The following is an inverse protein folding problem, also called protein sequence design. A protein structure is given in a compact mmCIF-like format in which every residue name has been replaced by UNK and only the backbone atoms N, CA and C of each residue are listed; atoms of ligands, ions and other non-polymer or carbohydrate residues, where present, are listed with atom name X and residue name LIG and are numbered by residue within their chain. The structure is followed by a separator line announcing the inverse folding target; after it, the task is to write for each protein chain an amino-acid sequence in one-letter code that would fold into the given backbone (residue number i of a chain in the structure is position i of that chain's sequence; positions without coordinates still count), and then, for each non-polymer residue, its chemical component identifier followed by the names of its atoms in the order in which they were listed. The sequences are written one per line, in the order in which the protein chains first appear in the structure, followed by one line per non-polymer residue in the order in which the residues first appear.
data_IF_238375788226
#
_entry.id   IF_238375788226
#
_cell.length_a   1.000
_cell.length_b   1.000
_cell.length_c   1.000
_cell.angle_alpha   90.00
_cell.angle_beta   90.00
_cell.angle_gamma   90.00
#
_symmetry.space_group_name_H-M   'P 1'
#
loop_
_entity.id
_entity.type
_entity.pdbx_description
1 polymer ?
#
# COMPACT_ATOMS: atom_id res chain seq x y z
N UNK A 1 -21.59 44.67 53.41
CA UNK A 1 -21.05 44.02 51.70
C UNK A 1 -20.31 45.56 50.91
N UNK A 2 -19.02 45.54 51.64
CA UNK A 2 -17.39 46.38 51.05
C UNK A 2 -16.86 45.88 49.98
N UNK A 3 -16.59 46.74 48.40
CA UNK A 3 -15.66 45.96 47.22
C UNK A 3 -14.42 46.09 47.87
N UNK A 4 -13.43 44.54 47.73
CA UNK A 4 -12.08 44.77 47.25
C UNK A 4 -11.68 45.43 47.04
N UNK A 5 -11.04 45.85 46.66
CA UNK A 5 -9.96 46.98 45.37
C UNK A 5 -8.74 45.97 45.69
N UNK A 6 -8.90 45.15 44.47
CA UNK A 6 -7.72 44.61 43.82
C UNK A 6 -6.41 45.40 43.07
N UNK A 7 -5.08 45.45 43.84
CA UNK A 7 -4.18 46.06 43.45
C UNK A 7 -3.14 45.55 42.22
N UNK A 8 -2.78 46.79 41.73
CA UNK A 8 -2.11 46.20 40.16
C UNK A 8 -0.56 45.78 40.56
N UNK A 9 0.34 45.35 40.13
CA UNK A 9 1.45 45.09 40.24
C UNK A 9 2.39 45.71 39.49
N UNK A 10 3.42 46.19 39.48
CA UNK A 10 3.75 46.16 38.44
C UNK A 10 4.59 45.77 37.28
N UNK A 11 4.35 45.86 36.02
CA UNK A 11 5.09 45.44 35.23
C UNK A 11 6.61 45.41 35.20
N UNK A 12 7.53 44.52 35.82
CA UNK A 12 9.14 44.20 35.73
C UNK A 12 9.29 44.50 34.08
N UNK A 13 9.82 45.20 33.59
CA UNK A 13 10.10 45.42 32.05
C UNK A 13 11.65 44.64 31.90
N UNK A 14 11.32 43.59 31.49
CA UNK A 14 12.58 42.68 30.74
C UNK A 14 13.32 43.20 29.37
N UNK A 15 14.68 43.24 29.98
CA UNK A 15 16.00 43.78 29.27
C UNK A 15 16.03 42.89 27.77
N UNK A 16 16.07 44.21 27.06
CA UNK A 16 16.00 43.57 25.48
C UNK A 16 17.73 42.43 25.13
N UNK A 17 17.11 41.62 25.33
CA UNK A 17 18.23 39.98 25.05
C UNK A 17 18.51 40.55 22.82
N UNK A 18 19.60 40.93 23.42
CA UNK A 18 20.16 40.95 21.26
C UNK A 18 20.38 40.01 20.79
N UNK A 19 19.48 39.80 19.80
CA UNK A 19 19.43 38.39 19.55
C UNK A 19 20.30 38.44 17.93
N UNK A 20 21.67 37.60 18.55
CA UNK A 20 23.07 37.62 17.96
C UNK A 20 22.43 36.21 16.56
N UNK A 21 22.31 37.23 15.38
CA UNK A 21 21.95 36.47 13.74
C UNK A 21 22.57 34.74 13.98
N UNK A 22 21.99 33.35 14.18
CA UNK A 22 22.30 32.28 14.44
C UNK A 22 22.70 32.18 12.90
N UNK A 23 23.85 31.66 12.74
CA UNK A 23 24.46 30.93 11.77
C UNK A 23 23.65 30.12 10.32
N UNK A 24 23.63 30.34 9.12
CA UNK A 24 22.36 29.62 8.66
C UNK A 24 22.86 27.99 8.27
N UNK A 25 22.22 27.11 8.59
CA UNK A 25 22.51 26.04 8.39
C UNK A 25 22.96 25.61 7.43
N UNK A 26 24.64 25.29 7.46
CA UNK A 26 24.64 24.55 6.17
C UNK A 26 23.89 23.52 5.82
N UNK A 27 23.53 24.26 4.33
CA UNK A 27 22.41 23.20 3.70
C UNK A 27 23.08 21.82 2.72
N UNK A 28 23.47 21.03 3.56
CA UNK A 28 23.75 19.68 3.44
C UNK A 28 23.08 19.31 2.52
N UNK A 29 23.17 19.63 1.00
CA UNK A 29 22.84 19.45 -0.43
C UNK A 29 22.64 17.87 -0.14
N UNK A 30 21.26 16.82 0.41
CA UNK A 30 20.46 15.97 -0.11
C UNK A 30 21.07 15.84 -1.57
N UNK A 31 22.23 14.50 -1.71
CA UNK A 31 22.31 14.03 -2.95
C UNK A 31 20.89 13.42 -3.49
N UNK A 32 20.49 13.89 -4.47
CA UNK A 32 19.39 13.11 -4.76
C UNK A 32 20.18 11.76 -5.28
N UNK A 33 19.41 10.74 -5.31
CA UNK A 33 19.77 9.59 -5.63
C UNK A 33 19.80 9.58 -7.59
N UNK A 34 20.81 9.04 -7.81
CA UNK A 34 20.60 9.26 -9.51
C UNK A 34 19.14 8.10 -9.93
N UNK A 35 18.53 8.71 -10.54
CA UNK A 35 17.60 8.15 -11.18
C UNK A 35 17.11 7.07 -11.00
N UNK A 36 15.85 6.78 -9.56
CA UNK A 36 14.95 6.02 -9.36
C UNK A 36 13.87 5.88 -10.89
N UNK A 37 14.52 5.87 -12.01
CA UNK A 37 13.44 5.73 -13.31
C UNK A 37 12.19 4.96 -13.10
N UNK A 38 11.33 4.72 -12.15
CA UNK A 38 10.33 4.29 -11.54
C UNK A 38 9.47 4.08 -13.03
N UNK A 39 9.05 2.49 -13.57
CA UNK A 39 8.25 2.98 -15.22
C UNK A 39 7.55 3.71 -14.82
N UNK A 40 7.16 4.49 -15.96
CA UNK A 40 6.56 5.35 -15.99
C UNK A 40 4.91 4.37 -16.57
N UNK A 41 4.07 4.30 -15.88
CA UNK A 41 2.67 3.67 -16.36
C UNK A 41 2.05 4.37 -16.79
N UNK A 42 1.59 3.60 -17.52
CA UNK A 42 1.03 4.01 -19.15
C UNK A 42 -0.81 4.26 -18.74
N UNK A 43 -1.08 5.61 -19.23
CA UNK A 43 -2.38 5.66 -18.43
C UNK A 43 -3.56 5.09 -19.13
N UNK A 44 -4.39 4.85 -19.09
CA UNK A 44 -5.72 4.02 -19.63
C UNK A 44 -6.04 4.24 -20.87
N UNK A 45 -5.67 3.53 -22.25
CA UNK A 45 -6.23 4.48 -23.13
C UNK A 45 -7.61 4.42 -23.45
N UNK A 46 -8.39 5.33 -23.29
CA UNK A 46 -9.63 5.24 -23.60
C UNK A 46 -9.58 5.02 -25.25
N UNK A 47 -9.89 3.80 -25.78
CA UNK A 47 -10.52 3.69 -27.09
C UNK A 47 -11.84 4.42 -27.12
N UNK A 48 -12.00 5.43 -28.10
CA UNK A 48 -13.39 5.67 -28.38
C UNK A 48 -14.09 4.46 -29.14
N UNK A 49 -15.24 4.54 -28.94
CA UNK A 49 -16.19 3.94 -29.34
C UNK A 49 -16.55 4.35 -30.90
N UNK A 50 -16.38 5.51 -30.95
CA UNK A 50 -16.24 6.39 -32.42
C UNK A 50 -15.51 5.58 -33.15
N UNK A 51 -13.96 5.32 -32.93
CA UNK A 51 -13.00 5.00 -33.97
C UNK A 51 -13.28 3.41 -33.83
N UNK A 52 -14.04 2.59 -33.53
CA UNK A 52 -14.35 1.80 -33.56
C UNK A 52 -15.43 1.26 -34.97
N UNK A 53 -16.62 2.43 -34.48
CA UNK A 53 -17.45 2.35 -35.36
C UNK A 53 -17.45 2.70 -37.31
N UNK A 54 -16.32 3.99 -37.19
CA UNK A 54 -16.03 4.94 -38.34
C UNK A 54 -14.86 3.63 -39.20
N UNK A 55 -14.23 2.56 -38.42
CA UNK A 55 -13.23 1.25 -39.26
C UNK A 55 -14.48 0.75 -39.82
N UNK A 56 -15.73 0.05 -38.63
CA UNK A 56 -16.70 -0.87 -39.08
C UNK A 56 -17.28 -0.38 -40.23
N UNK A 57 -17.74 0.68 -40.40
CA UNK A 57 -18.54 1.26 -41.25
C UNK A 57 -18.15 1.34 -42.53
N UNK A 58 -16.38 1.64 -42.55
CA UNK A 58 -15.81 1.94 -44.06
C UNK A 58 -15.64 0.49 -44.62
N UNK A 59 -15.09 -0.66 -43.51
CA UNK A 59 -15.39 -2.23 -44.26
C UNK A 59 -16.36 -2.92 -44.47
N UNK A 60 -17.89 -2.13 -43.96
CA UNK A 60 -19.11 -2.36 -44.36
C UNK A 60 -19.47 -1.97 -45.66
N UNK A 61 -18.94 -0.97 -46.14
CA UNK A 61 -19.40 -0.16 -47.48
C UNK A 61 -18.29 -0.75 -48.44
N UNK A 62 -16.77 -0.80 -48.02
CA UNK A 62 -15.95 -1.49 -49.43
C UNK A 62 -15.91 -3.22 -49.60
N UNK A 63 -17.05 -3.83 -48.52
CA UNK A 63 -17.25 -5.06 -48.60
C UNK A 63 -18.18 -5.14 -49.97
N UNK A 64 -19.11 -4.32 -49.67
CA UNK A 64 -20.64 -4.59 -50.85
C UNK A 64 -19.65 -4.01 -52.14
N UNK A 65 -18.87 -3.52 -52.56
CA UNK A 65 -18.14 -3.37 -54.21
C UNK A 65 -17.50 -4.36 -54.41
N UNK A 66 -17.00 -5.21 -53.35
CA UNK A 66 -15.70 -6.24 -53.91
C UNK A 66 -16.08 -7.58 -54.10
N UNK A 67 -17.52 -7.77 -53.61
CA UNK A 67 -17.72 -9.08 -53.11
C UNK A 67 -17.66 -10.24 -54.44
N UNK A 68 -17.52 -9.55 -55.82
CA UNK A 68 -17.31 -10.33 -57.25
C UNK A 68 -16.24 -11.07 -57.64
N UNK A 69 -15.04 -11.09 -56.70
CA UNK A 69 -14.25 -11.90 -57.51
C UNK A 69 -13.24 -12.37 -56.33
N UNK A 70 -12.89 -13.93 -56.46
CA UNK A 70 -12.62 -15.52 -55.90
C UNK A 70 -11.16 -14.54 -54.82
N UNK A 71 -10.57 -13.82 -55.06
CA UNK A 71 -9.40 -12.96 -54.36
C UNK A 71 -9.91 -12.50 -53.10
N UNK A 72 -11.08 -12.03 -53.42
CA UNK A 72 -11.28 -11.53 -51.93
C UNK A 72 -11.33 -12.21 -50.55
N UNK A 73 -11.81 -13.56 -51.07
CA UNK A 73 -12.45 -14.38 -50.03
C UNK A 73 -10.89 -15.03 -49.35
N UNK A 74 -9.72 -15.31 -50.00
CA UNK A 74 -8.34 -15.34 -49.84
C UNK A 74 -7.85 -13.93 -49.19
N UNK A 75 -8.10 -13.22 -49.40
CA UNK A 75 -7.27 -12.06 -48.31
C UNK A 75 -8.06 -11.50 -47.09
N UNK A 76 -9.95 -11.74 -46.79
CA UNK A 76 -10.44 -11.70 -45.79
C UNK A 76 -9.81 -12.93 -44.76
N UNK A 77 -9.78 -14.15 -45.42
CA UNK A 77 -8.91 -15.56 -44.63
C UNK A 77 -7.53 -15.23 -44.22
N UNK A 78 -6.91 -14.51 -44.71
CA UNK A 78 -5.53 -14.19 -44.44
C UNK A 78 -5.39 -13.22 -43.70
N UNK A 79 -6.59 -11.73 -43.12
CA UNK A 79 -6.34 -10.64 -42.58
C UNK A 79 -7.55 -11.57 -41.25
N UNK A 80 -8.67 -12.07 -41.22
CA UNK A 80 -9.17 -12.69 -40.32
C UNK A 80 -7.81 -13.87 -39.30
N UNK A 81 -7.03 -14.71 -40.05
CA UNK A 81 -6.35 -15.51 -39.22
C UNK A 81 -5.36 -14.82 -38.73
N UNK A 82 -4.86 -13.68 -39.34
CA UNK A 82 -4.07 -13.47 -38.34
C UNK A 82 -4.40 -12.42 -37.47
N UNK A 83 -5.63 -11.88 -37.98
CA UNK A 83 -5.97 -10.73 -36.40
C UNK A 83 -6.66 -12.02 -35.54
N UNK A 84 -6.92 -13.21 -35.09
CA UNK A 84 -7.36 -14.13 -34.50
C UNK A 84 -6.05 -14.65 -34.46
N UNK A 85 -5.01 -15.16 -34.81
CA UNK A 85 -3.20 -15.46 -34.21
C UNK A 85 -3.31 -14.61 -33.73
N UNK A 86 -3.36 -13.12 -33.62
CA UNK A 86 -2.58 -11.96 -32.91
C UNK A 86 -3.46 -12.12 -31.43
N UNK A 87 -4.90 -12.06 -31.34
CA UNK A 87 -5.68 -11.80 -30.23
C UNK A 87 -5.65 -13.02 -29.47
N UNK A 88 -5.05 -14.78 -29.95
CA UNK A 88 -5.02 -15.62 -29.40
C UNK A 88 -3.79 -15.21 -28.30
N UNK A 89 -2.34 -14.76 -29.38
CA UNK A 89 -1.30 -14.38 -28.41
C UNK A 89 -1.24 -13.41 -27.22
N UNK A 90 -1.83 -12.80 -27.72
CA UNK A 90 -2.34 -10.97 -26.79
C UNK A 90 -3.14 -11.72 -25.80
N UNK A 91 -4.07 -12.95 -26.02
CA UNK A 91 -4.79 -13.31 -24.91
C UNK A 91 -3.45 -13.69 -23.98
N UNK A 92 -2.72 -14.70 -24.43
CA UNK A 92 -1.61 -15.84 -23.56
C UNK A 92 -0.83 -15.34 -23.56
N UNK A 93 -0.22 -13.74 -23.72
CA UNK A 93 0.61 -12.94 -23.06
C UNK A 93 -0.27 -12.60 -21.70
N UNK A 94 -1.60 -11.77 -22.16
CA UNK A 94 -2.15 -11.56 -20.51
C UNK A 94 -2.68 -12.43 -19.49
N UNK A 95 -2.98 -14.05 -20.36
CA UNK A 95 -2.54 -15.15 -19.02
C UNK A 95 -1.39 -15.44 -18.63
N UNK A 96 -0.66 -15.80 -19.20
CA UNK A 96 1.02 -15.54 -18.27
C UNK A 96 1.22 -14.41 -17.08
N UNK A 97 0.90 -13.08 -17.94
CA UNK A 97 1.14 -11.99 -17.06
C UNK A 97 0.19 -12.24 -15.60
N UNK A 98 -1.33 -12.94 -15.67
CA UNK A 98 -2.08 -12.96 -14.49
C UNK A 98 -1.22 -13.51 -13.22
N UNK A 99 -1.21 -15.18 -13.99
CA UNK A 99 -0.75 -15.96 -13.64
C UNK A 99 0.19 -15.76 -12.66
N UNK A 100 1.72 -15.29 -13.39
CA UNK A 100 2.62 -14.35 -13.06
C UNK A 100 2.57 -13.49 -11.50
N UNK A 101 1.64 -12.63 -11.45
CA UNK A 101 1.11 -11.86 -10.56
C UNK A 101 0.44 -12.28 -9.49
N UNK A 102 -0.50 -13.58 -9.88
CA UNK A 102 -1.27 -14.50 -9.04
C UNK A 102 -0.39 -14.96 -8.05
N UNK A 103 1.24 -15.74 -8.43
CA UNK A 103 2.31 -16.26 -8.21
C UNK A 103 2.95 -15.53 -7.33
N UNK A 104 3.39 -14.35 -7.86
CA UNK A 104 3.96 -13.20 -7.08
C UNK A 104 3.28 -13.31 -5.48
N UNK A 105 1.80 -12.64 -5.55
CA UNK A 105 1.30 -12.71 -4.70
C UNK A 105 1.28 -13.98 -3.54
N UNK A 106 0.90 -14.91 -4.18
CA UNK A 106 1.26 -16.50 -3.18
C UNK A 106 2.42 -16.51 -2.52
N UNK A 107 3.90 -16.07 -3.28
CA UNK A 107 4.95 -16.04 -2.49
C UNK A 107 5.20 -14.88 -1.37
N UNK A 108 4.11 -13.84 -1.97
CA UNK A 108 4.51 -12.94 -1.09
C UNK A 108 3.61 -13.77 0.35
N UNK A 109 2.38 -14.47 0.29
CA UNK A 109 1.80 -14.82 1.19
C UNK A 109 2.90 -15.72 2.11
N UNK A 110 3.50 -16.65 1.21
CA UNK A 110 4.37 -17.91 1.70
C UNK A 110 5.56 -17.07 2.27
N UNK A 111 5.77 -15.25 2.50
CA UNK A 111 7.31 -14.81 2.62
C UNK A 111 8.41 -14.75 2.00
N UNK A 112 8.25 -15.26 0.56
CA UNK A 112 9.22 -15.68 -0.43
C UNK A 112 9.37 -14.13 -0.72
N UNK A 113 10.03 -13.19 -0.04
CA UNK A 113 9.41 -11.52 -0.87
C UNK A 113 10.58 -11.65 -2.24
N UNK A 114 11.92 -12.08 -1.80
CA UNK A 114 13.05 -12.72 -3.11
C UNK A 114 12.31 -12.74 -4.20
N UNK A 115 11.72 -14.14 -4.23
CA UNK A 115 11.23 -13.99 -5.58
C UNK A 115 10.06 -13.88 -5.91
N UNK A 116 9.44 -13.21 -5.06
CA UNK A 116 8.46 -12.44 -5.55
C UNK A 116 8.99 -11.18 -6.28
N UNK A 117 9.90 -10.57 -6.04
CA UNK A 117 10.25 -8.88 -6.06
C UNK A 117 10.86 -9.68 -7.58
N UNK A 118 11.55 -10.65 -7.89
CA UNK A 118 12.27 -11.55 -9.17
C UNK A 118 11.09 -11.78 -10.04
N UNK A 119 10.22 -12.20 -9.71
CA UNK A 119 9.51 -12.42 -10.64
C UNK A 119 8.30 -11.14 -11.52
N UNK A 120 8.25 -10.35 -10.15
CA UNK A 120 7.59 -8.50 -10.08
C UNK A 120 8.30 -7.81 -11.37
N UNK A 121 9.62 -7.87 -11.15
CA UNK A 121 11.00 -7.16 -11.87
C UNK A 121 10.67 -7.78 -13.19
N UNK A 122 11.30 -8.94 -13.59
CA UNK A 122 10.58 -9.36 -14.89
C UNK A 122 9.31 -9.24 -15.52
N UNK A 123 8.33 -9.07 -14.90
CA UNK A 123 6.96 -8.82 -15.40
C UNK A 123 6.91 -7.08 -15.93
N UNK A 124 7.57 -6.12 -15.25
CA UNK A 124 7.66 -5.01 -15.28
C UNK A 124 8.62 -4.60 -16.46
N UNK A 125 9.34 -5.25 -16.32
CA UNK A 125 10.67 -4.98 -17.60
C UNK A 125 9.96 -5.71 -19.02
N UNK A 126 9.20 -6.34 -18.74
CA UNK A 126 8.47 -7.25 -20.36
C UNK A 126 7.92 -6.01 -20.80
N UNK A 127 8.15 -6.14 -22.42
CA UNK A 127 7.39 -4.84 -23.17
C UNK A 127 5.90 -5.81 -23.52
N UNK A 128 5.63 -7.42 -23.23
CA UNK A 128 4.62 -7.92 -23.50
C UNK A 128 3.27 -8.04 -22.73
N UNK A 129 3.59 -7.02 -21.14
CA UNK A 129 3.06 -7.03 -20.25
C UNK A 129 1.69 -5.98 -20.11
N UNK A 130 0.42 -6.44 -20.73
CA UNK A 130 -0.50 -5.88 -20.64
C UNK A 130 -0.35 -4.55 -19.57
N UNK A 131 -1.16 -3.75 -20.29
CA UNK A 131 -0.93 -2.40 -19.63
C UNK A 131 -1.99 -2.05 -18.17
N UNK A 132 -3.01 -2.89 -18.25
CA UNK A 132 -3.82 -3.08 -17.14
C UNK A 132 -3.01 -3.97 -16.18
N UNK A 133 -2.59 -4.63 -16.40
CA UNK A 133 -1.52 -5.10 -15.07
C UNK A 133 -0.58 -5.09 -15.09
N UNK A 134 0.39 -3.88 -15.72
CA UNK A 134 1.34 -2.72 -14.90
C UNK A 134 1.18 -2.54 -13.42
N UNK A 135 0.29 -1.66 -13.20
CA UNK A 135 -0.52 -0.85 -12.17
C UNK A 135 -0.08 -2.44 -10.63
N UNK A 136 -1.26 -2.89 -11.43
CA UNK A 136 -1.27 -4.41 -10.23
C UNK A 136 0.13 -5.50 -9.95
N UNK A 137 0.85 -5.24 -10.61
CA UNK A 137 2.56 -5.54 -10.60
C UNK A 137 3.25 -4.21 -9.75
N UNK A 138 2.86 -3.57 -10.15
CA UNK A 138 3.92 -2.14 -9.71
C UNK A 138 3.54 -2.44 -8.10
N UNK A 139 1.96 -2.15 -7.69
CA UNK A 139 1.39 -2.29 -6.36
C UNK A 139 1.81 -3.66 -5.75
N UNK A 140 2.35 -5.11 -6.59
CA UNK A 140 2.47 -6.02 -5.16
C UNK A 140 4.09 -5.54 -5.10
N UNK A 141 4.75 -5.39 -6.20
CA UNK A 141 6.41 -5.10 -6.29
C UNK A 141 6.65 -3.49 -4.97
N UNK A 142 5.78 -3.04 -4.61
CA UNK A 142 5.72 -2.18 -3.56
C UNK A 142 5.75 -3.00 -2.13
N UNK A 143 4.34 -3.51 -1.94
CA UNK A 143 4.12 -4.59 -0.97
C UNK A 143 5.75 -5.49 -0.66
N UNK A 144 6.29 -5.68 -1.49
CA UNK A 144 7.87 -6.26 -1.89
C UNK A 144 8.91 -4.92 -0.79
N UNK A 145 8.91 -4.08 -1.39
CA UNK A 145 9.23 -2.84 -0.64
C UNK A 145 9.22 -2.55 0.70
N UNK A 146 7.78 -2.89 1.24
CA UNK A 146 7.60 -2.94 2.12
C UNK A 146 8.20 -3.63 3.59
N UNK A 147 7.83 -4.83 2.93
CA UNK A 147 8.69 -6.08 3.59
C UNK A 147 10.34 -6.13 3.68
N UNK A 148 10.75 -5.72 2.27
CA UNK A 148 12.43 -5.10 2.74
C UNK A 148 12.91 -3.52 3.58
N UNK A 149 11.62 -3.41 4.60
CA UNK A 149 11.78 -1.83 4.73
C UNK A 149 12.32 -0.80 3.87
N UNK A 150 12.07 -0.95 2.75
CA UNK A 150 12.35 0.71 1.69
C UNK A 150 11.01 0.90 1.42
N UNK A 151 10.73 2.07 2.88
CA UNK A 151 9.86 2.10 2.31
C UNK A 151 8.79 3.61 1.86
N UNK A 152 10.47 4.41 1.59
CA UNK A 152 10.66 5.30 0.54
C UNK A 152 10.10 4.83 -1.24
N UNK A 153 10.92 3.47 -1.02
CA UNK A 153 10.38 2.69 -2.88
C UNK A 153 9.33 2.95 -2.69
N UNK A 154 8.57 1.70 -1.90
CA UNK A 154 6.98 2.04 -1.41
C UNK A 154 6.43 2.82 -1.69
N UNK A 155 6.32 3.38 -1.21
CA UNK A 155 5.37 5.01 -1.44
C UNK A 155 5.51 5.74 -2.84
N UNK A 156 6.91 5.84 -3.70
CA UNK A 156 7.15 6.01 -4.70
C UNK A 156 6.28 5.71 -5.87
N UNK A 157 6.52 3.88 -5.66
CA UNK A 157 6.24 3.00 -6.71
C UNK A 157 4.41 2.99 -6.07
N UNK A 158 3.59 3.18 -5.04
CA UNK A 158 2.26 3.46 -4.76
C UNK A 158 1.69 4.40 -5.29
N UNK A 159 2.69 5.84 -4.87
CA UNK A 159 2.17 7.22 -5.67
C UNK A 159 2.15 6.98 -7.46
N UNK A 160 3.10 6.23 -7.82
CA UNK A 160 2.86 6.29 -9.82
C UNK A 160 2.04 4.95 -9.80
N UNK A 161 1.15 4.21 -8.60
CA UNK A 161 -0.32 3.13 -9.12
C UNK A 161 -1.37 4.03 -9.23
N UNK A 162 -1.43 5.22 -8.58
CA UNK A 162 -2.26 6.30 -8.10
C UNK A 162 -2.19 6.87 -9.42
N UNK A 163 -1.21 8.11 -9.47
CA UNK A 163 -1.25 8.42 -10.74
C UNK A 163 -1.73 8.28 -11.88
N UNK A 164 -1.36 6.94 -12.17
CA UNK A 164 -1.54 6.28 -13.42
C UNK A 164 -3.35 6.15 -13.96
N UNK A 165 -3.83 6.73 -13.02
CA UNK A 165 -5.60 6.54 -13.21
C UNK A 165 -6.53 5.62 -12.99
N UNK A 166 -5.30 4.34 -13.09
CA UNK A 166 -6.40 2.74 -13.31
C UNK A 166 -7.20 2.80 -12.02
N UNK A 167 -6.97 3.37 -10.87
CA UNK A 167 -7.78 3.14 -9.83
C UNK A 167 -9.51 4.12 -9.82
N UNK A 168 -9.33 4.99 -10.67
CA UNK A 168 -10.40 5.95 -10.87
C UNK A 168 -12.13 5.32 -10.81
N UNK A 169 -12.86 5.63 -10.73
CA UNK A 169 -14.34 5.58 -10.99
C UNK A 169 -14.55 5.11 -12.15
N UNK A 170 -15.37 3.44 -12.36
CA UNK A 170 -15.37 3.16 -13.63
C UNK A 170 -14.33 1.90 -14.23
N UNK A 171 -13.57 2.33 -13.38
CA UNK A 171 -12.33 1.59 -14.19
C UNK A 171 -11.81 0.20 -13.32
N UNK A 172 -11.44 -0.76 -14.42
CA UNK A 172 -11.09 -1.89 -13.69
C UNK A 172 -10.32 -2.55 -12.80
N UNK A 173 -9.76 -1.40 -12.66
CA UNK A 173 -9.02 -1.32 -11.02
C UNK A 173 -9.48 -0.58 -9.92
N UNK A 174 -10.38 -0.45 -9.66
CA UNK A 174 -11.41 0.42 -8.94
C UNK A 174 -11.57 -0.40 -7.47
N UNK A 175 -11.62 -1.81 -7.84
CA UNK A 175 -11.50 -2.56 -6.41
C UNK A 175 -10.59 -2.34 -5.53
N UNK A 176 -9.44 -2.29 -6.10
CA UNK A 176 -7.98 -2.17 -5.68
C UNK A 176 -7.47 -1.35 -5.11
N UNK A 177 -7.97 0.21 -5.63
CA UNK A 177 -7.82 1.41 -4.66
C UNK A 177 -7.99 1.69 -3.07
N UNK A 178 -8.76 0.73 -2.29
CA UNK A 178 -8.61 1.08 -0.98
C UNK A 178 -7.35 0.09 -0.46
N UNK A 179 -7.40 -0.99 -1.45
CA UNK A 179 -5.84 -2.12 -0.93
C UNK A 179 -4.73 -0.75 -1.49
N UNK A 180 -4.56 -0.21 -2.42
CA UNK A 180 -3.65 0.53 -2.31
C UNK A 180 -3.11 1.96 -1.76
N UNK A 181 -4.24 2.09 -1.19
CA UNK A 181 -4.55 3.46 -0.10
C UNK A 181 -4.18 3.06 1.44
N UNK A 182 -4.79 1.65 1.73
CA UNK A 182 -4.18 0.93 2.89
C UNK A 182 -2.30 0.56 2.80
N UNK A 183 -2.17 0.53 1.91
CA UNK A 183 -0.78 -0.19 2.23
C UNK A 183 0.06 1.08 1.94
N UNK A 184 -0.39 2.53 1.11
CA UNK A 184 0.54 3.64 1.26
C UNK A 184 0.28 4.22 2.49
N UNK A 185 -0.63 4.12 3.49
CA UNK A 185 -0.64 4.49 4.87
C UNK A 185 0.00 3.80 5.67
N UNK A 186 0.22 2.44 5.81
CA UNK A 186 1.02 1.53 6.18
C UNK A 186 2.66 1.86 6.04
N UNK A 187 3.22 1.95 4.70
CA UNK A 187 4.19 2.57 4.41
C UNK A 187 4.99 3.42 4.98
N UNK A 188 3.68 4.60 5.00
CA UNK A 188 4.04 5.93 5.36
C UNK A 188 4.36 5.78 7.56
N UNK A 189 2.98 5.04 7.89
CA UNK A 189 2.96 4.62 9.05
C UNK A 189 4.64 4.05 9.51
N UNK A 190 5.07 2.96 9.19
CA UNK A 190 6.16 2.48 9.62
C UNK A 190 7.13 3.09 9.30
N UNK A 191 7.50 4.12 8.47
CA UNK A 191 8.41 5.32 8.33
C UNK A 191 8.48 6.36 9.16
N UNK A 192 7.56 6.55 10.14
CA UNK A 192 6.92 7.09 11.09
C UNK A 192 6.79 8.80 10.21
N UNK A 193 6.17 8.71 9.08
CA UNK A 193 5.35 10.15 9.01
C UNK A 193 3.96 9.93 9.01
N UNK A 194 3.60 10.04 10.08
CA UNK A 194 2.17 9.75 10.38
C UNK A 194 1.22 10.88 10.16
N UNK A 195 1.75 11.94 9.46
CA UNK A 195 0.85 13.06 8.80
C UNK A 195 0.85 12.49 7.48
N UNK A 196 1.50 11.64 6.46
CA UNK A 196 1.36 11.17 5.18
C UNK A 196 0.65 10.12 4.87
N UNK A 197 0.47 9.07 6.33
CA UNK A 197 -0.42 8.04 6.50
C UNK A 197 -1.97 8.67 6.81
N UNK A 198 -2.32 9.55 7.67
CA UNK A 198 -3.73 10.07 7.73
C UNK A 198 -3.89 11.04 6.47
N UNK A 199 -3.06 11.82 5.41
CA UNK A 199 -3.60 11.97 4.08
C UNK A 199 -3.88 10.87 3.11
N UNK A 200 -3.24 9.77 3.10
CA UNK A 200 -3.39 8.57 2.50
C UNK A 200 -4.23 7.88 2.87
N UNK A 201 -4.87 7.80 4.29
CA UNK A 201 -5.92 7.30 4.99
C UNK A 201 -7.27 8.19 4.19
N UNK A 202 -7.48 9.52 4.71
CA UNK A 202 -8.96 10.51 4.54
C UNK A 202 -8.41 10.02 2.75
N UNK A 203 -7.81 10.15 1.72
CA UNK A 203 -7.69 10.09 0.51
C UNK A 203 -8.51 8.71 0.25
N UNK A 204 -8.10 7.62 0.25
CA UNK A 204 -8.55 6.36 0.18
C UNK A 204 -9.71 6.37 0.82
N UNK A 205 -10.35 6.97 2.12
CA UNK A 205 -11.94 6.61 2.60
C UNK A 205 -12.56 7.64 1.43
N UNK A 206 -12.13 8.93 0.70
CA UNK A 206 -12.97 9.11 -0.05
C UNK A 206 -13.26 8.58 -1.38
N UNK A 207 -12.20 7.57 -2.00
CA UNK A 207 -11.89 7.10 -2.96
C UNK A 207 -12.87 5.47 -3.07
N UNK A 208 -13.28 5.30 -1.90
CA UNK A 208 -13.14 3.38 -1.53
C UNK A 208 -14.60 3.53 -1.19
N UNK A 209 -16.12 3.38 -1.63
CA UNK A 209 -16.93 3.48 -0.40
C UNK A 209 -17.23 1.61 -0.66
N UNK A 210 -17.19 1.14 1.21
CA UNK A 210 -17.24 -0.20 1.50
C UNK A 210 -16.40 -1.21 1.49
N UNK A 211 -15.21 -0.57 1.50
CA UNK A 211 -14.45 -1.84 1.77
C UNK A 211 -13.20 -2.11 2.76
N UNK A 212 -13.69 -1.83 3.86
CA UNK A 212 -13.13 -1.40 5.50
C UNK A 212 -11.96 -2.67 5.50
N UNK A 213 -12.24 -4.36 5.01
CA UNK A 213 -11.64 -4.89 5.50
C UNK A 213 -9.75 -4.68 4.78
N UNK A 214 -9.75 -3.48 4.21
CA UNK A 214 -8.11 -3.19 3.55
C UNK A 214 -8.14 -2.24 4.75
N UNK A 215 -8.65 -1.74 5.09
CA UNK A 215 -8.05 -0.89 6.77
C UNK A 215 -7.25 -1.46 8.05
N UNK A 216 -8.07 -2.67 8.34
CA UNK A 216 -7.85 -2.86 9.31
C UNK A 216 -6.15 -3.20 9.61
N UNK A 217 -5.22 -3.29 9.23
CA UNK A 217 -3.70 -3.78 9.51
C UNK A 217 -2.99 -1.92 9.46
N UNK A 218 -3.70 -1.01 8.19
CA UNK A 218 -3.21 -0.13 8.37
C UNK A 218 -3.64 0.53 9.69
N UNK A 219 -4.85 0.72 9.88
CA UNK A 219 -5.27 1.42 10.89
C UNK A 219 -5.17 1.03 12.52
N UNK A 220 -4.57 -0.09 12.56
CA UNK A 220 -4.23 -0.77 13.65
C UNK A 220 -2.44 -0.64 14.02
N UNK A 221 -1.86 -0.36 12.89
CA UNK A 221 -0.68 0.68 12.76
C UNK A 221 -0.50 1.93 13.40
N UNK A 222 -1.53 2.56 12.50
CA UNK A 222 -1.69 3.89 12.98
C UNK A 222 -2.27 4.17 14.23
N UNK A 223 -3.30 4.06 14.93
CA UNK A 223 -3.32 3.62 16.96
C UNK A 223 -2.11 3.47 17.26
N UNK A 224 -1.35 2.22 17.11
CA UNK A 224 -0.29 1.74 17.91
C UNK A 224 1.11 3.25 17.65
N UNK A 225 0.90 3.99 16.74
CA UNK A 225 2.38 4.65 16.56
C UNK A 225 1.82 5.76 17.27
N UNK A 226 0.44 6.18 17.36
CA UNK A 226 -0.31 7.45 17.91
C UNK A 226 -0.28 6.85 19.14
N UNK A 227 0.15 5.94 20.14
CA UNK A 227 0.17 5.93 20.98
C UNK A 227 -1.21 5.80 22.15
N UNK A 228 -2.09 5.10 21.10
CA UNK A 228 -3.48 5.11 21.75
C UNK A 228 -4.08 3.53 21.47
N UNK A 229 -3.21 2.76 22.74
CA UNK A 229 -2.99 1.31 23.16
C UNK A 229 -4.22 0.85 23.35
N UNK A 230 -5.56 1.85 23.82
CA UNK A 230 -6.26 1.32 24.55
C UNK A 230 -7.56 1.58 23.55
N UNK A 231 -7.29 2.17 22.50
CA UNK A 231 -8.36 2.39 21.46
C UNK A 231 -8.10 1.03 20.31
N UNK A 232 -6.95 0.66 20.31
CA UNK A 232 -6.45 -0.19 19.42
C UNK A 232 -6.80 -1.84 20.03
N UNK A 233 -7.19 -2.16 20.98
CA UNK A 233 -7.40 -3.01 21.43
C UNK A 233 -9.23 -3.20 21.66
N UNK A 234 -9.38 -1.96 22.08
CA UNK A 234 -11.03 -2.20 22.19
C UNK A 234 -11.11 -2.24 20.14
N UNK A 235 -10.39 -1.46 18.90
CA UNK A 235 -11.32 -1.93 17.92
C UNK A 235 -10.79 -3.11 17.30
N UNK A 236 -9.70 -4.17 18.09
CA UNK A 236 -9.36 -5.20 17.65
C UNK A 236 -10.53 -6.24 18.00
N UNK A 237 -11.03 -6.03 19.23
CA UNK A 237 -12.06 -6.93 19.93
C UNK A 237 -13.03 -6.79 19.19
N UNK A 238 -13.36 -5.54 19.27
CA UNK A 238 -14.92 -5.34 18.80
C UNK A 238 -14.80 -5.78 17.15
N UNK A 239 -13.58 -6.07 16.15
CA UNK A 239 -13.82 -6.28 14.86
C UNK A 239 -13.25 -7.15 14.25
N UNK A 240 -13.17 -8.23 15.97
CA UNK A 240 -12.32 -9.47 15.42
C UNK A 240 -12.88 -10.80 14.75
N UNK A 241 -14.09 -10.32 14.69
CA UNK A 241 -14.51 -11.87 13.60
C UNK A 241 -15.35 -11.35 11.95
N UNK A 242 -14.70 -10.12 12.01
CA UNK A 242 -14.45 -9.15 10.36
C UNK A 242 -13.19 -9.59 10.21
N UNK A 243 -12.10 -9.07 11.06
CA UNK A 243 -11.05 -9.50 10.64
C UNK A 243 -10.59 -10.52 10.72
N UNK A 244 -11.51 -12.00 11.14
CA UNK A 244 -10.72 -13.36 10.84
C UNK A 244 -11.37 -13.63 9.55
N UNK A 245 -12.45 -12.99 9.04
CA UNK A 245 -13.38 -13.34 7.70
C UNK A 245 -12.74 -13.11 6.55
N UNK A 246 -11.46 -11.83 6.56
CA UNK A 246 -11.36 -11.04 5.53
C UNK A 246 -9.76 -10.88 5.52
N UNK A 247 -9.22 -10.69 6.81
CA UNK A 247 -7.61 -10.32 6.84
C UNK A 247 -6.91 -11.84 6.56
N UNK A 248 -6.08 -11.69 5.37
CA UNK A 248 -5.00 -12.81 5.41
C UNK A 248 -4.82 -12.86 6.70
N UNK A 249 -4.59 -14.88 6.69
CA UNK A 249 -3.10 -15.29 7.59
C UNK A 249 -2.04 -14.49 8.27
N UNK A 250 -0.96 -13.99 7.29
CA UNK A 250 -0.26 -12.94 7.34
C UNK A 250 -0.62 -11.38 8.61
N UNK A 251 -1.77 -11.15 7.52
CA UNK A 251 -2.40 -9.52 8.30
C UNK A 251 -2.72 -10.14 9.75
N UNK A 252 -3.67 -11.03 10.07
CA UNK A 252 -3.72 -11.62 11.26
C UNK A 252 -2.69 -11.89 12.15
N UNK A 253 -1.57 -12.17 12.00
CA UNK A 253 -0.40 -12.27 12.45
C UNK A 253 0.39 -11.07 13.07
N UNK A 254 -0.10 -10.19 12.15
CA UNK A 254 0.78 -8.39 12.18
C UNK A 254 -0.51 -7.93 13.16
N UNK A 255 -1.69 -8.32 13.11
CA UNK A 255 -2.76 -7.31 14.19
C UNK A 255 -2.32 -8.07 15.55
N UNK A 256 -2.23 -8.97 15.80
CA UNK A 256 -1.95 -9.79 17.21
C UNK A 256 -0.60 -9.78 17.72
N UNK A 257 0.69 -9.42 16.92
CA UNK A 257 2.30 -8.93 17.23
C UNK A 257 1.22 -7.66 17.90
N UNK A 258 0.47 -6.74 17.36
CA UNK A 258 0.51 -5.19 17.51
C UNK A 258 -0.24 -5.50 19.03
N UNK A 259 -1.26 -6.87 19.21
CA UNK A 259 -2.29 -6.84 20.64
C UNK A 259 -1.17 -6.77 21.42
N UNK A 260 -0.67 -7.81 21.96
CA UNK A 260 0.75 -8.21 22.18
C UNK A 260 1.37 -7.23 22.61
N UNK A 261 1.62 -6.18 21.42
CA UNK A 261 2.71 -5.21 22.10
C UNK A 261 2.04 -4.27 22.63
N UNK A 262 0.88 -4.15 22.99
CA UNK A 262 -0.14 -2.68 23.45
C UNK A 262 -0.26 -3.19 24.73
N UNK A 263 -0.61 -4.37 24.88
CA UNK A 263 -0.84 -5.22 26.10
C UNK A 263 0.74 -4.81 27.27
N UNK A 264 1.98 -5.47 26.64
CA UNK A 264 2.93 -4.79 27.19
C UNK A 264 3.14 -3.68 27.50
N UNK A 265 2.84 -2.60 26.79
CA UNK A 265 2.73 -1.12 26.91
C UNK A 265 2.11 -0.43 28.09
N UNK A 266 0.68 -1.19 27.89
CA UNK A 266 -0.15 -0.55 28.89
C UNK A 266 0.33 -0.94 30.81
N UNK A 267 0.81 -2.67 30.11
CA UNK A 267 1.48 -3.00 31.63
C UNK A 267 2.62 -2.21 32.09
N UNK A 268 3.28 -1.93 31.03
CA UNK A 268 4.31 -0.93 31.46
C UNK A 268 4.15 0.55 32.89
N UNK A 269 3.26 1.07 31.72
CA UNK A 269 2.56 2.47 32.43
C UNK A 269 1.54 2.55 33.86
N UNK A 270 0.85 1.01 33.63
CA UNK A 270 -0.12 1.15 34.80
C UNK A 270 0.20 0.00 35.40
N UNK A 271 1.24 0.40 36.83
CA UNK A 271 1.58 -0.54 38.14
C UNK A 271 0.33 -1.97 38.22
N UNK A 272 -0.73 -1.98 37.69
CA UNK A 272 -1.54 -2.96 37.84
C UNK A 272 -2.60 -2.57 37.08
N UNK A 273 -2.44 -2.90 35.64
CA UNK A 273 -3.47 -2.82 34.76
C UNK A 273 -4.62 -3.93 34.72
N UNK A 274 -5.91 -3.33 35.55
CA UNK A 274 -6.90 -4.77 35.52
C UNK A 274 -7.98 -4.49 34.50
N UNK A 275 -7.90 -3.88 32.98
CA UNK A 275 -8.77 -3.90 31.88
C UNK A 275 -9.15 -5.04 31.76
N UNK A 276 -9.95 -5.36 31.04
CA UNK A 276 -10.66 -6.22 30.42
C UNK A 276 -9.91 -7.39 29.20
N UNK A 277 -8.35 -6.92 29.01
CA UNK A 277 -7.15 -7.64 28.77
C UNK A 277 -6.50 -8.67 29.51
N UNK A 278 -6.78 -7.97 30.80
CA UNK A 278 -5.75 -8.70 31.77
C UNK A 278 -5.47 -10.24 32.12
N UNK A 279 -6.27 -11.41 31.86
CA UNK A 279 -6.21 -12.95 31.30
C UNK A 279 -5.36 -13.15 29.97
N UNK A 280 -5.60 -12.09 28.89
CA UNK A 280 -4.56 -13.16 27.56
C UNK A 280 -2.91 -13.01 27.94
N UNK A 281 -2.57 -14.04 28.14
CA UNK A 281 -1.07 -14.26 27.77
C UNK A 281 -0.10 -13.87 26.46
N UNK A 282 0.35 -13.01 27.03
CA UNK A 282 1.35 -12.27 25.74
C UNK A 282 1.93 -13.36 24.64
N UNK A 283 2.71 -14.40 25.37
CA UNK A 283 2.95 -15.36 25.08
C UNK A 283 2.28 -16.16 24.38
N UNK A 284 0.72 -15.94 24.37
CA UNK A 284 -0.86 -16.94 23.60
C UNK A 284 -0.30 -16.11 22.13
N UNK A 285 -0.33 -14.94 22.43
CA UNK A 285 -0.88 -14.43 21.25
C UNK A 285 0.34 -14.16 20.02
N UNK A 286 1.61 -14.38 20.51
CA UNK A 286 2.43 -13.73 19.51
C UNK A 286 2.71 -15.79 19.18
N UNK A 287 2.28 -16.79 20.05
CA UNK A 287 2.63 -17.94 19.41
C UNK A 287 2.03 -18.07 17.86
N UNK A 288 3.35 -18.96 17.21
CA UNK A 288 2.86 -18.80 15.70
C UNK A 288 3.85 -18.25 14.77
N UNK A 289 4.13 -16.74 15.31
CA UNK A 289 4.83 -16.24 14.43
C UNK A 289 6.79 -16.41 14.50
N UNK A 290 6.70 -16.37 13.43
CA UNK A 290 7.82 -17.30 12.98
C UNK A 290 9.11 -15.87 13.45
N UNK A 291 10.54 -16.55 14.00
CA UNK A 291 11.26 -15.67 13.51
C UNK A 291 11.68 -15.13 12.30
N UNK A 292 12.25 -13.65 12.64
CA UNK A 292 12.48 -13.06 11.29
C UNK A 292 11.42 -12.70 10.27
N UNK A 293 10.20 -13.11 10.32
CA UNK A 293 8.61 -12.81 9.81
C UNK A 293 8.51 -11.82 9.33
N UNK A 294 8.57 -10.35 10.43
CA UNK A 294 8.18 -9.31 10.60
C UNK A 294 8.94 -8.31 11.02
N UNK A 295 10.44 -8.59 11.20
CA UNK A 295 11.61 -8.02 11.39
C UNK A 295 11.60 -6.43 10.33
N UNK A 296 10.80 -5.93 9.14
CA UNK A 296 10.65 -4.91 9.01
C UNK A 296 9.65 -3.70 9.77
N UNK A 297 8.54 -4.25 10.51
CA UNK A 297 7.78 -3.69 11.00
C UNK A 297 8.81 -3.08 12.04
N UNK A 298 9.46 -3.63 12.59
CA UNK A 298 10.55 -2.86 13.58
C UNK A 298 11.41 -1.94 12.97
N UNK A 299 12.14 -1.74 11.86
CA UNK A 299 13.21 -1.38 11.06
C UNK A 299 13.30 0.07 11.94
N UNK A 300 12.26 1.19 11.63
CA UNK A 300 12.14 2.30 12.27
C UNK A 300 11.05 2.79 13.59
N UNK A 301 11.36 1.42 14.25
CA UNK A 301 10.06 1.42 15.52
C UNK A 301 11.16 0.85 16.44
N UNK A 302 12.13 1.75 17.24
CA UNK A 302 12.79 0.91 18.31
C UNK A 302 12.00 0.58 19.46
N UNK A 303 11.60 1.15 19.73
CA UNK A 303 10.26 0.36 21.08
C UNK A 303 9.36 -1.18 20.79
N UNK A 304 9.16 -1.09 19.38
CA UNK A 304 8.37 -2.58 18.97
C UNK A 304 9.92 -3.35 18.69
N UNK A 305 10.89 -3.10 18.07
CA UNK A 305 12.04 -3.76 18.37
C UNK A 305 12.62 -4.43 19.26
N UNK A 306 12.68 -3.81 20.62
CA UNK A 306 12.99 -4.32 21.92
C UNK A 306 12.13 -5.11 22.40
N UNK A 307 10.83 -4.86 22.29
CA UNK A 307 9.60 -5.90 22.35
C UNK A 307 9.69 -7.13 21.33
N UNK A 308 10.03 -7.33 20.21
CA UNK A 308 10.01 -8.27 19.49
C UNK A 308 11.14 -9.04 20.03
N UNK A 309 12.76 -8.40 20.16
CA UNK A 309 13.71 -9.11 20.76
C UNK A 309 13.65 -9.48 22.12
N UNK A 310 12.77 -9.31 23.34
CA UNK A 310 12.90 -9.58 24.51
C UNK A 310 11.94 -10.87 23.94
N UNK A 311 11.16 -11.33 23.37
CA UNK A 311 10.00 -12.54 22.72
C UNK A 311 11.15 -12.87 21.50
N UNK A 312 11.99 -12.41 21.13
CA UNK A 312 12.51 -13.77 20.54
C UNK A 312 11.80 -13.76 18.88
N UNK A 313 11.30 -12.83 18.48
CA UNK A 313 10.66 -12.79 17.04
C UNK A 313 11.47 -12.58 15.93
N UNK A 314 13.08 -11.65 16.30
CA UNK A 314 13.46 -10.98 15.22
C UNK A 314 14.68 -12.14 14.57
N UNK A 315 14.81 -11.72 13.95
CA UNK A 315 16.11 -12.77 13.29
C UNK A 315 17.20 -13.39 14.25
N UNK A 316 17.77 -14.28 14.45
CA UNK A 316 19.18 -14.42 15.31
C UNK A 316 19.81 -14.27 14.33
N UNK A 317 20.50 -13.24 13.57
CA UNK A 317 21.90 -12.89 13.10
C UNK A 317 22.62 -14.07 13.34
#
# INVERSE_FOLDING_TARGET
MRPVRERSTPRHAQPAVELTPAAEPEQTSLATPPNSALPKLLKPRQVSLRAFGVVLGIELLAGLGWALTSWTWLAFALLFGGLLGWSFRRRGDAHRAIAANERARELLDLGQADEAAQLLDQLLASRRTPPNIRPLAAYYRALVSIRHGEFNQARERIRAVIESGWLGNRKTLQSLAPAVYAAATLASVLDGDLQAADRWRAEGHRCAANLDRHWFVADAFMLARGDAWEQLLHRLNANWDAIEGTVSGAGIRQLQLLEAYALARLNEREDNYRGLHSGQEISALIHGIRPGRFDYLALRWPELREFMQAHRLLATG
#
